data_IF_791318931004
#
_entry.id   IF_791318931004
#
_cell.length_a   1.000
_cell.length_b   1.000
_cell.length_c   1.000
_cell.angle_alpha   90.00
_cell.angle_beta   90.00
_cell.angle_gamma   90.00
#
_symmetry.space_group_name_H-M   'P 1'
#
loop_
_entity.id
_entity.type
_entity.pdbx_description
1 polymer ?
#
# COMPACT_ATOMS: atom_id res chain seq x y z
N UNK A 1 -40.63 -1.70 56.86
CA UNK A 1 -39.75 -1.12 55.65
C UNK A 1 -39.49 -1.98 54.27
N UNK A 2 -41.03 -0.92 53.35
CA UNK A 2 -40.23 -0.03 52.41
C UNK A 2 -39.33 -0.90 51.40
N UNK A 3 -39.88 -1.07 49.94
CA UNK A 3 -41.00 -0.41 49.12
C UNK A 3 -40.58 -0.61 47.78
N UNK A 4 -41.36 -0.58 46.32
CA UNK A 4 -41.03 -0.12 44.73
C UNK A 4 -39.91 -0.98 43.96
N UNK A 5 -40.37 -1.21 43.15
CA UNK A 5 -41.09 -0.97 41.64
C UNK A 5 -40.07 -0.38 40.67
N UNK A 6 -39.77 -1.16 39.77
CA UNK A 6 -40.21 -0.12 38.35
C UNK A 6 -38.61 0.01 37.46
N UNK A 7 -38.60 -0.20 36.06
CA UNK A 7 -38.39 0.70 34.86
C UNK A 7 -37.30 -0.11 34.45
N UNK A 8 -37.29 -0.52 33.11
CA UNK A 8 -36.82 -0.66 31.79
C UNK A 8 -35.79 0.59 31.41
N UNK A 9 -34.79 0.10 30.45
CA UNK A 9 -33.71 0.90 29.95
C UNK A 9 -32.78 -0.12 28.71
N UNK A 10 -33.43 -0.06 27.71
CA UNK A 10 -32.25 -0.13 26.38
C UNK A 10 -31.42 0.67 26.26
N UNK A 11 -30.25 0.40 26.23
CA UNK A 11 -28.87 1.15 25.72
C UNK A 11 -27.97 0.51 24.65
N UNK A 12 -28.10 0.54 23.67
CA UNK A 12 -27.03 0.77 22.51
C UNK A 12 -25.86 1.92 22.94
N UNK A 13 -25.24 1.13 22.51
CA UNK A 13 -23.20 2.09 22.44
C UNK A 13 -21.93 0.76 22.24
N UNK A 14 -21.99 0.76 20.94
CA UNK A 14 -21.00 1.36 20.29
C UNK A 14 -19.61 0.99 20.61
N UNK A 15 -18.73 0.51 19.57
CA UNK A 15 -17.92 0.13 18.89
C UNK A 15 -16.93 1.18 18.95
N UNK A 16 -15.70 0.32 19.56
CA UNK A 16 -15.07 1.97 19.49
C UNK A 16 -13.21 1.74 19.94
N UNK A 17 -12.27 1.84 19.12
CA UNK A 17 -10.72 2.23 18.55
C UNK A 17 -10.11 0.96 19.19
N UNK A 18 -9.18 0.74 17.96
CA UNK A 18 -7.54 0.17 17.87
C UNK A 18 -7.30 1.22 16.76
N UNK A 19 -6.95 2.69 16.93
CA UNK A 19 -6.06 3.40 16.57
C UNK A 19 -4.80 3.24 16.72
N UNK A 20 -3.84 3.41 16.03
CA UNK A 20 -2.56 3.15 16.14
C UNK A 20 -2.04 4.60 15.86
N UNK A 21 -2.21 4.79 17.27
CA UNK A 21 -1.17 6.18 17.11
C UNK A 21 0.11 6.13 16.84
N UNK A 22 -0.49 7.57 15.83
CA UNK A 22 0.81 8.86 16.20
C UNK A 22 2.42 8.23 15.92
N UNK A 23 3.03 8.40 14.90
CA UNK A 23 4.60 8.67 14.84
C UNK A 23 4.26 9.76 15.99
N UNK A 24 5.27 9.18 17.09
CA UNK A 24 4.98 10.13 18.44
C UNK A 24 4.87 11.69 18.15
N UNK A 25 3.68 12.17 18.08
CA UNK A 25 3.65 13.76 17.97
C UNK A 25 4.80 14.75 17.38
N UNK A 26 4.46 15.19 15.90
CA UNK A 26 6.09 15.24 14.92
C UNK A 26 6.40 16.30 15.35
N UNK A 27 6.86 16.90 16.59
CA UNK A 27 7.80 17.30 17.45
C UNK A 27 7.26 18.50 18.33
N UNK A 28 7.29 18.76 19.73
CA UNK A 28 6.49 19.35 20.55
C UNK A 28 6.76 20.80 20.70
N UNK A 29 5.76 21.41 21.71
CA UNK A 29 5.05 22.80 21.59
C UNK A 29 6.07 23.72 21.53
N UNK A 30 5.60 24.96 20.58
CA UNK A 30 5.50 26.22 21.02
C UNK A 30 4.85 26.94 20.04
N UNK A 31 3.92 27.68 20.64
CA UNK A 31 3.21 28.85 19.65
C UNK A 31 4.11 30.03 18.53
N UNK A 32 2.56 29.88 17.69
CA UNK A 32 3.13 31.66 16.74
C UNK A 32 2.19 31.38 15.31
N UNK A 33 1.62 32.41 15.08
CA UNK A 33 1.24 33.59 14.11
C UNK A 33 0.95 32.99 12.94
N UNK A 34 -0.10 33.15 12.52
CA UNK A 34 -0.32 33.22 10.64
C UNK A 34 -0.10 34.27 9.61
N UNK A 35 0.12 33.73 8.70
CA UNK A 35 -0.57 34.59 7.23
C UNK A 35 -0.87 33.45 6.42
N UNK A 36 -1.56 33.61 5.55
CA UNK A 36 -2.20 32.76 4.74
C UNK A 36 -1.57 33.28 3.31
N UNK A 37 -1.28 32.09 1.98
CA UNK A 37 -0.90 32.70 0.89
C UNK A 37 -1.65 31.43 -0.14
N UNK A 38 -2.33 31.88 -0.73
CA UNK A 38 -2.92 31.06 -1.98
C UNK A 38 -1.95 30.89 -2.97
N UNK A 39 -1.86 29.49 -3.40
CA UNK A 39 -1.42 29.25 -4.78
C UNK A 39 -0.80 27.86 -4.85
N UNK A 40 -1.74 27.15 -6.08
CA UNK A 40 -1.41 26.28 -7.26
C UNK A 40 -1.88 25.36 -7.51
N UNK A 41 -2.84 25.08 -8.14
CA UNK A 41 -3.33 23.90 -9.19
C UNK A 41 -1.86 23.27 -9.64
N UNK A 42 -1.26 22.63 -9.39
CA UNK A 42 -0.09 21.77 -9.79
C UNK A 42 -1.06 20.48 -10.91
N UNK A 43 -0.83 20.25 -11.96
CA UNK A 43 -0.96 19.67 -12.88
C UNK A 43 -1.29 18.08 -12.28
N UNK A 44 -2.26 17.48 -12.47
CA UNK A 44 -2.67 16.00 -11.83
C UNK A 44 -1.85 14.71 -12.83
N UNK A 45 -1.18 14.84 -14.10
CA UNK A 45 -1.29 13.42 -14.75
C UNK A 45 -0.52 12.69 -14.73
N UNK A 46 0.79 12.99 -13.69
CA UNK A 46 1.96 11.88 -13.28
C UNK A 46 2.63 11.39 -12.81
N UNK A 47 1.57 10.72 -12.08
CA UNK A 47 1.81 9.81 -10.66
C UNK A 47 2.17 8.76 -10.78
N UNK A 48 3.89 8.66 -10.83
CA UNK A 48 4.39 7.34 -10.61
C UNK A 48 4.03 6.79 -9.15
N UNK A 49 4.65 5.64 -8.79
CA UNK A 49 5.11 5.11 -7.44
C UNK A 49 5.41 6.12 -6.96
N UNK A 50 5.04 6.67 -5.23
CA UNK A 50 6.18 7.51 -4.70
C UNK A 50 6.30 6.76 -2.90
N UNK A 51 7.15 7.19 -2.47
CA UNK A 51 7.69 7.12 -0.71
C UNK A 51 6.92 7.48 -0.23
N UNK A 52 5.49 6.77 0.84
CA UNK A 52 4.86 7.73 2.00
C UNK A 52 5.28 7.89 3.09
N UNK A 53 5.35 8.91 3.36
CA UNK A 53 6.18 9.41 4.77
C UNK A 53 4.81 9.69 5.60
N UNK A 54 3.53 10.48 5.63
CA UNK A 54 2.54 10.54 7.00
C UNK A 54 1.00 10.45 5.53
N UNK A 55 0.32 10.20 6.57
CA UNK A 55 -1.24 10.08 5.69
C UNK A 55 -1.93 11.36 6.71
N UNK A 56 -2.62 11.56 6.23
CA UNK A 56 -4.00 12.52 7.09
C UNK A 56 -5.29 11.67 6.38
N UNK A 57 -6.54 12.36 6.92
CA UNK A 57 -7.83 11.91 6.60
C UNK A 57 -7.97 13.20 5.55
N UNK A 58 -8.51 13.28 4.21
CA UNK A 58 -9.16 14.44 3.47
C UNK A 58 -9.93 15.27 3.57
N UNK A 59 -10.54 15.50 4.88
CA UNK A 59 -11.39 16.50 5.42
C UNK A 59 -10.60 17.68 5.96
N UNK A 60 -11.55 18.78 5.86
CA UNK A 60 -10.82 20.30 6.27
C UNK A 60 -9.89 20.12 6.75
N UNK A 61 -9.84 20.15 8.61
CA UNK A 61 -9.09 19.87 9.27
C UNK A 61 -7.90 18.85 8.92
N UNK A 62 -7.97 18.14 8.30
CA UNK A 62 -6.96 17.07 7.85
C UNK A 62 -5.96 17.84 6.64
N UNK A 63 -6.63 19.05 5.92
CA UNK A 63 -5.79 19.34 5.09
C UNK A 63 -4.53 20.28 5.48
N UNK A 64 -5.19 20.71 6.44
CA UNK A 64 -4.46 21.74 7.64
C UNK A 64 -3.22 21.23 8.21
N UNK A 65 -3.56 20.09 8.84
CA UNK A 65 -2.52 19.42 9.48
C UNK A 65 -1.60 18.78 8.20
N UNK A 66 -1.91 18.38 7.18
CA UNK A 66 -0.77 17.71 6.15
C UNK A 66 -0.04 19.04 5.70
N UNK A 67 -0.73 20.17 5.48
CA UNK A 67 0.38 21.26 5.15
C UNK A 67 1.15 21.70 5.93
N UNK A 68 1.14 21.84 7.40
CA UNK A 68 1.61 21.79 8.75
C UNK A 68 2.77 20.73 8.96
N UNK A 69 2.47 19.50 8.60
CA UNK A 69 3.02 18.32 8.96
C UNK A 69 4.17 18.61 7.81
N UNK A 70 3.83 18.57 6.24
CA UNK A 70 4.77 18.80 5.30
C UNK A 70 6.00 19.87 5.10
N UNK A 71 5.22 21.16 5.85
CA UNK A 71 6.59 22.16 6.13
C UNK A 71 7.73 21.47 7.09
N UNK A 72 7.68 20.53 8.18
CA UNK A 72 7.94 20.04 8.96
C UNK A 72 9.27 19.40 8.37
N UNK A 73 8.35 18.18 7.44
CA UNK A 73 8.98 17.11 7.13
C UNK A 73 10.25 18.01 5.46
N UNK A 74 9.98 18.88 5.13
CA UNK A 74 10.73 19.66 4.29
C UNK A 74 11.59 20.13 5.15
N UNK A 75 11.73 20.69 6.03
CA UNK A 75 12.69 21.71 7.13
C UNK A 75 12.98 20.59 7.71
N UNK A 76 13.04 21.03 8.86
CA UNK A 76 13.35 19.73 10.51
C UNK A 76 13.49 18.69 9.54
N UNK A 77 12.98 17.73 9.52
CA UNK A 77 12.98 16.40 8.43
C UNK A 77 14.09 15.96 7.61
N UNK A 78 14.50 16.77 6.69
CA UNK A 78 15.87 16.81 5.83
C UNK A 78 15.16 16.32 4.62
N UNK A 79 13.69 16.39 4.53
CA UNK A 79 13.08 16.14 3.30
C UNK A 79 12.76 17.02 1.82
N UNK A 80 13.51 17.54 1.63
CA UNK A 80 12.93 19.10 1.14
C UNK A 80 11.81 18.89 -0.03
N UNK A 81 11.98 17.96 -1.21
CA UNK A 81 11.52 17.48 -1.95
C UNK A 81 10.10 16.88 -1.92
N UNK A 82 9.77 16.40 -0.70
CA UNK A 82 8.48 16.03 0.18
C UNK A 82 7.36 16.77 -0.66
N UNK A 83 6.24 16.11 -0.82
CA UNK A 83 4.78 16.99 -1.45
C UNK A 83 3.59 16.35 -0.93
N UNK A 84 2.89 17.33 -0.95
CA UNK A 84 1.42 16.67 -0.92
C UNK A 84 0.99 15.93 -2.28
N UNK A 85 0.04 14.42 -2.21
CA UNK A 85 -0.33 14.08 -2.86
C UNK A 85 -2.06 13.74 -1.91
N UNK A 86 -3.03 13.81 -3.15
CA UNK A 86 -4.33 13.43 -2.75
C UNK A 86 -4.23 12.23 -2.73
N UNK A 87 -5.20 11.51 -2.22
CA UNK A 87 -5.23 9.84 -2.04
C UNK A 87 -6.81 9.52 -2.25
N UNK A 88 -7.25 10.51 -2.95
CA UNK A 88 -8.50 10.49 -2.15
C UNK A 88 -9.59 10.71 -0.85
N UNK A 89 -9.48 10.04 0.24
CA UNK A 89 -10.02 10.33 1.50
C UNK A 89 -8.47 10.44 2.21
N UNK A 90 -7.63 10.48 1.70
CA UNK A 90 -6.34 10.97 2.11
C UNK A 90 -5.57 11.60 1.52
N UNK A 91 -5.16 12.72 2.44
CA UNK A 91 -3.61 13.14 1.83
C UNK A 91 -2.18 12.70 2.16
N UNK A 92 -1.78 12.51 1.15
CA UNK A 92 -0.35 11.88 2.07
C UNK A 92 0.55 13.08 1.46
N UNK A 93 1.28 12.78 2.61
CA UNK A 93 3.12 13.35 2.54
C UNK A 93 3.85 12.38 1.62
N UNK A 94 4.28 12.73 0.47
CA UNK A 94 4.78 12.42 -0.74
C UNK A 94 6.43 12.06 -0.73
N UNK A 95 7.47 11.30 -0.96
CA UNK A 95 9.30 11.78 -1.49
C UNK A 95 9.10 10.79 -2.89
N UNK A 96 9.57 11.77 -4.20
CA UNK A 96 10.31 11.09 -4.85
C UNK A 96 9.01 10.20 -5.84
N UNK A 97 9.33 10.65 -7.54
CA UNK A 97 8.47 10.10 -7.98
C UNK A 97 9.05 8.61 -9.19
N UNK A 98 8.23 7.33 -9.58
CA UNK A 98 9.19 6.12 -9.66
C UNK A 98 8.42 5.59 -10.32
N UNK A 99 8.83 5.13 -11.66
CA UNK A 99 7.94 4.26 -12.58
C UNK A 99 7.50 3.13 -11.84
N UNK A 100 8.14 2.64 -11.09
CA UNK A 100 7.87 0.84 -10.51
C UNK A 100 7.85 1.08 -9.29
N UNK A 101 7.15 -0.22 -8.21
CA UNK A 101 7.93 -0.48 -7.19
C UNK A 101 8.77 -1.20 -6.59
N UNK A 102 9.55 -1.76 -7.92
CA UNK A 102 10.84 -2.42 -7.53
C UNK A 102 12.62 -0.87 -8.72
N UNK A 103 11.94 -0.12 -9.04
CA UNK A 103 12.78 1.08 -9.44
C UNK A 103 13.92 1.23 -8.18
N UNK A 104 15.18 0.59 -8.99
CA UNK A 104 16.37 0.86 -7.85
C UNK A 104 16.41 2.03 -6.93
N UNK A 105 16.16 3.70 -7.73
CA UNK A 105 16.02 4.95 -7.10
C UNK A 105 14.85 4.48 -5.96
N UNK A 106 14.25 3.88 -6.18
CA UNK A 106 12.84 4.17 -5.04
C UNK A 106 13.31 3.26 -4.02
N UNK A 107 14.40 2.30 -4.07
CA UNK A 107 14.79 1.29 -2.82
C UNK A 107 15.48 2.20 -1.95
N UNK A 108 16.60 2.57 -2.92
CA UNK A 108 17.71 3.78 -2.23
C UNK A 108 17.20 4.93 -1.86
N UNK A 109 16.32 5.16 -2.42
CA UNK A 109 15.79 6.10 -1.58
C UNK A 109 14.77 6.23 -0.19
N UNK A 110 14.05 4.88 0.16
CA UNK A 110 13.51 4.41 0.91
C UNK A 110 14.55 4.12 2.18
N UNK A 111 15.70 3.72 1.62
CA UNK A 111 16.57 2.74 3.09
C UNK A 111 16.83 4.38 3.30
N UNK A 112 17.71 5.58 2.39
CA UNK A 112 18.03 6.13 2.91
C UNK A 112 17.04 7.06 4.13
N UNK A 113 16.06 7.26 3.42
CA UNK A 113 15.03 7.91 4.26
C UNK A 113 14.74 7.28 5.22
N UNK A 114 14.58 5.93 5.56
CA UNK A 114 14.33 5.20 6.78
C UNK A 114 15.31 5.30 7.49
N UNK A 115 16.65 5.67 7.25
CA UNK A 115 17.79 5.86 7.99
C UNK A 115 18.43 7.55 8.57
N UNK A 116 17.44 8.53 8.20
CA UNK A 116 17.16 9.88 8.77
C UNK A 116 16.86 9.83 10.14
N UNK A 117 18.15 10.02 10.71
CA UNK A 117 18.19 10.31 12.09
C UNK A 117 17.88 11.70 12.53
N UNK A 118 16.95 12.10 13.76
CA UNK A 118 16.45 13.43 14.31
C UNK A 118 16.31 13.19 16.08
N UNK A 119 16.96 14.19 16.37
CA UNK A 119 16.91 13.84 17.85
C UNK A 119 17.33 12.38 18.37
N UNK A 120 18.03 11.89 17.83
CA UNK A 120 18.19 10.20 18.11
C UNK A 120 16.81 9.44 17.84
N UNK A 121 16.36 10.32 16.91
CA UNK A 121 14.57 9.56 16.63
C UNK A 121 14.78 8.95 15.07
N UNK A 122 14.21 7.91 14.77
CA UNK A 122 14.29 7.58 13.19
C UNK A 122 12.65 7.45 12.50
N UNK A 123 12.23 9.04 12.68
CA UNK A 123 10.99 9.77 12.61
C UNK A 123 10.03 8.38 11.26
N UNK A 124 11.31 8.41 10.25
CA UNK A 124 10.40 8.06 8.83
C UNK A 124 10.74 5.87 8.80
N UNK A 125 10.93 5.43 9.97
CA UNK A 125 11.56 4.20 9.69
C UNK A 125 9.90 3.08 8.98
N UNK A 126 8.84 4.21 9.44
CA UNK A 126 7.86 3.10 8.84
C UNK A 126 7.36 3.47 7.02
N UNK A 127 8.10 4.66 6.91
CA UNK A 127 7.92 5.30 5.19
C UNK A 127 8.12 3.81 4.33
N UNK A 128 6.99 4.02 3.02
CA UNK A 128 6.74 2.71 1.81
C UNK A 128 6.84 3.30 1.12
N UNK A 129 6.84 2.29 0.21
CA UNK A 129 6.42 2.74 -1.23
C UNK A 129 4.65 2.45 -1.88
N UNK A 130 4.48 3.37 -1.97
CA UNK A 130 2.72 3.52 -2.56
C UNK A 130 2.70 3.90 -4.02
N UNK A 131 1.37 2.71 -4.31
CA UNK A 131 1.01 3.24 -5.57
C UNK A 131 0.69 4.19 -6.29
N UNK A 132 0.72 4.90 -7.69
CA UNK A 132 -0.23 6.27 -7.97
C UNK A 132 -1.52 6.10 -7.80
N UNK A 133 -2.41 7.42 -8.12
CA UNK A 133 -3.61 7.47 -7.97
C UNK A 133 -3.77 7.01 -9.63
N UNK A 134 -4.63 6.06 -9.39
CA UNK A 134 -5.32 5.51 -10.80
C UNK A 134 -6.83 6.01 -10.50
N UNK A 135 -7.61 6.54 -11.52
CA UNK A 135 -8.71 7.29 -11.56
C UNK A 135 -9.41 5.70 -11.74
N UNK A 136 -10.43 5.57 -10.73
CA UNK A 136 -11.37 4.61 -10.85
C UNK A 136 -11.66 4.03 -12.49
N UNK A 137 -11.03 2.49 -12.77
CA UNK A 137 -11.00 1.57 -13.94
C UNK A 137 -11.58 0.57 -12.46
N UNK A 138 -13.00 0.14 -12.73
CA UNK A 138 -13.37 -0.83 -12.16
C UNK A 138 -13.03 -2.68 -13.45
N UNK A 139 -12.85 -3.56 -13.21
CA UNK A 139 -12.76 -4.91 -14.42
C UNK A 139 -14.17 -5.32 -14.34
N UNK A 140 -14.33 -5.94 -15.18
CA UNK A 140 -15.51 -6.85 -15.97
C UNK A 140 -16.60 -7.59 -15.04
N UNK A 141 -15.64 -8.26 -13.29
CA UNK A 141 -16.67 -8.61 -12.49
C UNK A 141 -15.84 -7.91 -11.14
N UNK A 142 -16.68 -6.56 -10.61
CA UNK A 142 -15.85 -6.03 -9.35
C UNK A 142 -16.17 -6.50 -7.96
N UNK A 143 -16.45 -7.69 -7.88
CA UNK A 143 -16.07 -9.01 -6.64
C UNK A 143 -14.77 -9.00 -6.25
N UNK A 144 -13.90 -9.51 -8.26
CA UNK A 144 -12.62 -9.82 -7.77
C UNK A 144 -11.52 -8.71 -8.16
N UNK A 145 -12.29 -7.38 -8.32
CA UNK A 145 -11.08 -6.27 -7.87
C UNK A 145 -10.81 -5.80 -6.27
N UNK A 146 -9.28 -6.24 -6.36
CA UNK A 146 -8.57 -6.66 -5.06
C UNK A 146 -9.16 -5.15 -4.05
N UNK A 147 -9.43 -4.13 -4.57
CA UNK A 147 -9.88 -2.96 -4.36
C UNK A 147 -11.20 -2.75 -3.51
N UNK A 148 -12.36 -3.65 -3.63
CA UNK A 148 -13.25 -3.64 -2.90
C UNK A 148 -13.11 -5.06 -2.17
N UNK A 149 -12.20 -5.70 -2.29
CA UNK A 149 -11.69 -7.09 -0.82
C UNK A 149 -12.13 -6.83 0.20
N UNK A 150 -11.62 -5.45 0.95
CA UNK A 150 -11.74 -5.45 2.02
C UNK A 150 -13.31 -5.56 2.61
N UNK A 151 -13.95 -4.70 1.90
CA UNK A 151 -15.55 -4.35 2.07
C UNK A 151 -16.24 -5.86 1.90
N UNK A 152 -16.06 -6.90 0.67
CA UNK A 152 -16.58 -8.10 0.88
C UNK A 152 -16.05 -9.24 1.94
N UNK A 153 -14.34 -9.06 2.49
CA UNK A 153 -13.99 -10.18 3.35
C UNK A 153 -13.60 -9.58 4.54
N UNK A 154 -13.97 -8.49 5.18
CA UNK A 154 -13.32 -7.99 5.98
C UNK A 154 -11.98 -6.71 6.49
N UNK A 155 -12.65 -5.66 6.87
CA UNK A 155 -11.40 -5.15 7.37
C UNK A 155 -10.35 -5.08 7.78
N UNK A 156 -10.05 -6.20 8.22
CA UNK A 156 -9.00 -7.06 9.02
C UNK A 156 -7.65 -7.64 7.89
N UNK A 157 -8.64 -7.65 6.58
CA UNK A 157 -7.74 -8.11 5.92
C UNK A 157 -6.55 -7.24 5.25
N UNK A 158 -5.04 -7.68 5.65
CA UNK A 158 -3.91 -6.71 5.77
C UNK A 158 -3.46 -6.58 4.05
N UNK A 159 -3.31 -8.10 4.07
CA UNK A 159 -1.92 -8.62 3.00
C UNK A 159 -2.75 -9.43 2.04
N UNK A 160 -2.29 -9.43 0.90
CA UNK A 160 -2.77 -10.93 -0.36
C UNK A 160 -1.23 -11.36 -0.79
N UNK A 161 -1.42 -12.11 -1.71
CA UNK A 161 0.44 -13.08 -2.18
C UNK A 161 0.25 -12.66 -3.73
N UNK A 162 1.18 -11.77 -3.78
CA UNK A 162 0.97 -11.31 -5.22
C UNK A 162 1.69 -12.63 -6.31
N UNK A 163 0.83 -13.54 -7.29
CA UNK A 163 1.69 -14.20 -7.64
C UNK A 163 1.97 -14.14 -9.72
N UNK A 164 1.03 -13.01 -10.09
CA UNK A 164 1.78 -12.83 -11.65
C UNK A 164 1.11 -11.13 -11.31
N UNK A 165 1.99 -10.26 -12.49
CA UNK A 165 1.57 -9.06 -13.29
C UNK A 165 1.43 -9.09 -14.84
N UNK A 166 0.57 -8.86 -15.05
CA UNK A 166 0.40 -8.56 -16.48
C UNK A 166 0.76 -6.86 -16.95
N UNK A 167 1.69 -6.78 -17.84
CA UNK A 167 2.29 -6.11 -18.46
C UNK A 167 3.04 -5.74 -19.81
N UNK A 168 3.69 -4.88 -20.43
CA UNK A 168 4.76 -4.85 -21.16
C UNK A 168 5.88 -5.15 -20.73
N UNK A 169 6.37 -6.50 -21.24
CA UNK A 169 7.78 -6.95 -21.14
C UNK A 169 9.19 -5.79 -21.08
N UNK A 170 8.77 -5.15 -21.64
CA UNK A 170 10.00 -3.69 -22.10
C UNK A 170 9.98 -3.03 -20.74
N UNK A 171 8.26 -2.99 -20.31
CA UNK A 171 7.78 -2.50 -19.09
C UNK A 171 8.01 -0.65 -19.52
N UNK A 172 7.62 -0.09 -20.79
CA UNK A 172 7.13 0.53 -21.41
C UNK A 172 6.04 0.82 -21.27
N UNK A 173 5.56 2.44 -21.60
CA UNK A 173 3.94 2.53 -21.00
C UNK A 173 2.90 1.85 -22.22
N UNK A 174 1.77 1.21 -21.78
CA UNK A 174 1.16 0.54 -23.07
C UNK A 174 0.54 1.64 -23.64
N UNK A 175 -0.38 1.06 -25.11
CA UNK A 175 -1.27 2.17 -25.39
C UNK A 175 -2.36 1.46 -25.16
N UNK A 176 -3.64 2.44 -24.90
CA UNK A 176 -5.41 1.89 -24.35
C UNK A 176 -5.68 0.64 -25.28
N UNK A 177 -4.86 0.11 -26.20
CA UNK A 177 -5.57 -1.25 -26.36
C UNK A 177 -4.73 -1.93 -25.65
N UNK A 178 -3.53 -2.13 -25.57
CA UNK A 178 -2.94 -3.09 -24.77
C UNK A 178 -3.14 -2.99 -23.22
N UNK A 179 -3.35 -2.19 -22.84
CA UNK A 179 -3.86 -1.80 -21.76
C UNK A 179 -5.52 -2.30 -21.01
N UNK A 180 -5.90 -2.30 -22.13
CA UNK A 180 -7.07 -3.10 -22.35
C UNK A 180 -7.16 -4.90 -22.00
N UNK A 181 -6.06 -4.72 -23.14
CA UNK A 181 -5.67 -6.50 -23.18
C UNK A 181 -5.00 -7.07 -21.95
N UNK A 182 -4.36 -5.94 -21.36
CA UNK A 182 -3.48 -6.56 -20.14
C UNK A 182 -4.92 -7.02 -19.25
N UNK A 183 -5.55 -5.63 -19.07
CA UNK A 183 -6.49 -6.00 -17.79
C UNK A 183 -7.41 -7.25 -18.11
N UNK A 184 -7.41 -7.13 -19.27
CA UNK A 184 -8.11 -8.70 -19.87
C UNK A 184 -7.65 -10.32 -19.54
N UNK A 185 -6.58 -9.75 -19.70
CA UNK A 185 -6.02 -10.99 -19.42
C UNK A 185 -5.86 -11.33 -17.55
N UNK A 186 -5.46 -10.44 -17.24
CA UNK A 186 -5.48 -10.36 -15.67
C UNK A 186 -6.84 -11.09 -15.47
N UNK A 187 -7.84 -10.04 -15.55
CA UNK A 187 -9.37 -10.78 -15.17
C UNK A 187 -9.30 -12.04 -15.39
N UNK A 188 -9.28 -12.58 -16.84
CA UNK A 188 -9.35 -14.00 -17.63
C UNK A 188 -8.51 -14.53 -16.47
N UNK A 189 -7.54 -14.39 -16.28
CA UNK A 189 -6.43 -15.63 -14.76
C UNK A 189 -7.23 -15.84 -13.53
N UNK A 190 -7.92 -14.10 -12.97
CA UNK A 190 -8.36 -14.61 -12.02
C UNK A 190 -9.72 -15.32 -11.80
N UNK A 191 -10.29 -15.40 -13.09
CA UNK A 191 -11.85 -16.30 -13.42
C UNK A 191 -11.25 -17.57 -13.06
N UNK A 192 -9.94 -17.87 -13.53
CA UNK A 192 -9.26 -19.54 -13.71
C UNK A 192 -9.39 -20.02 -12.90
N UNK A 193 -8.57 -18.59 -11.68
CA UNK A 193 -8.40 -19.98 -10.05
C UNK A 193 -9.25 -19.64 -9.55
N UNK A 194 -10.20 -18.86 -9.50
CA UNK A 194 -11.59 -18.47 -8.92
C UNK A 194 -12.15 -20.56 -9.26
N UNK A 195 -12.07 -20.61 -10.47
CA UNK A 195 -13.11 -21.96 -11.03
C UNK A 195 -12.30 -22.84 -10.46
N UNK A 196 -10.64 -23.08 -9.85
CA UNK A 196 -10.06 -23.91 -9.32
C UNK A 196 -10.44 -24.07 -8.03
N UNK A 197 -11.33 -22.87 -7.26
CA UNK A 197 -11.73 -23.08 -5.74
C UNK A 197 -10.64 -21.78 -5.17
N UNK A 198 -9.71 -21.33 -5.75
CA UNK A 198 -8.91 -20.31 -5.21
C UNK A 198 -9.30 -19.08 -4.99
N UNK A 199 -9.14 -18.25 -3.83
CA UNK A 199 -9.20 -16.81 -3.13
C UNK A 199 -8.58 -15.92 -4.08
N UNK A 200 -8.71 -15.79 -5.20
CA UNK A 200 -7.84 -14.82 -6.65
C UNK A 200 -8.72 -13.88 -6.88
N UNK A 201 -7.57 -12.21 -7.06
CA UNK A 201 -8.22 -11.04 -6.74
C UNK A 201 -6.99 -10.87 -8.08
N UNK A 202 -7.81 -9.05 -8.80
CA UNK A 202 -7.14 -8.45 -9.43
C UNK A 202 -6.93 -7.12 -9.22
N UNK A 203 -5.59 -6.26 -9.24
CA UNK A 203 -5.73 -5.07 -9.59
C UNK A 203 -4.90 -4.37 -10.78
N UNK A 204 -5.89 -3.36 -11.15
CA UNK A 204 -5.26 -2.85 -12.32
C UNK A 204 -4.72 -1.25 -11.63
N UNK A 205 -2.96 -1.22 -12.25
CA UNK A 205 -2.38 -0.23 -12.25
C UNK A 205 -3.18 0.71 -13.46
N UNK A 206 -1.48 1.85 -13.52
CA UNK A 206 -2.30 2.41 -15.18
C UNK A 206 -1.66 2.03 -15.46
N UNK A 207 -0.37 0.94 -15.91
CA UNK A 207 0.25 0.15 -16.85
C UNK A 207 0.42 -0.76 -16.78
N UNK A 208 0.01 -1.60 -15.81
CA UNK A 208 -0.01 -3.25 -15.62
C UNK A 208 -1.08 -3.74 -14.48
N UNK A 209 -0.95 -4.94 -14.85
CA UNK A 209 -2.46 -5.57 -13.55
C UNK A 209 -1.56 -6.31 -12.96
N UNK A 210 -2.23 -6.65 -11.52
CA UNK A 210 -1.74 -7.85 -10.88
C UNK A 210 -2.89 -8.36 -10.38
N UNK A 211 -2.40 -9.87 -10.01
CA UNK A 211 -3.25 -10.65 -9.78
C UNK A 211 -2.41 -11.34 -8.37
N UNK A 212 -3.10 -11.97 -7.36
CA UNK A 212 -2.98 -11.80 -6.25
C UNK A 212 -3.99 -13.11 -5.43
N UNK A 213 -3.76 -14.19 -4.27
CA UNK A 213 -4.52 -15.03 -4.42
C UNK A 213 -4.12 -14.75 -2.20
N UNK A 214 -5.54 -15.01 -1.94
CA UNK A 214 -5.74 -15.23 -0.30
C UNK A 214 -5.58 -13.67 -0.18
N UNK A 215 -6.53 -13.58 1.30
CA UNK A 215 -6.16 -12.53 1.93
C UNK A 215 -6.33 -12.68 3.36
N UNK A 216 -5.01 -12.10 4.03
CA UNK A 216 -4.13 -12.64 5.17
C UNK A 216 -4.35 -11.11 6.26
N UNK A 217 -4.79 -11.88 7.48
CA UNK A 217 -4.36 -10.65 8.55
C UNK A 217 -3.14 -10.38 8.68
N UNK A 218 -2.54 -8.89 9.79
CA UNK A 218 -0.92 -9.12 10.13
C UNK A 218 -0.60 -10.49 11.17
N UNK A 219 -1.64 -10.84 12.20
CA UNK A 219 -1.43 -12.30 12.55
C UNK A 219 -0.92 -13.21 11.88
N UNK A 220 -1.55 -13.63 10.46
CA UNK A 220 -1.36 -14.33 9.28
C UNK A 220 0.11 -14.87 9.07
N UNK A 221 0.89 -13.39 8.61
CA UNK A 221 1.71 -13.01 8.03
C UNK A 221 3.52 -13.38 8.56
N UNK A 222 2.70 -13.40 10.00
CA UNK A 222 4.32 -13.64 11.18
C UNK A 222 5.30 -12.33 11.07
N UNK A 223 6.24 -12.64 12.01
CA UNK A 223 6.66 -11.50 12.03
C UNK A 223 6.84 -11.00 13.99
N UNK A 224 7.55 -10.05 14.14
CA UNK A 224 7.28 -8.94 15.22
C UNK A 224 6.31 -8.45 15.33
N UNK A 225 5.20 -8.63 16.07
CA UNK A 225 4.18 -7.59 16.05
C UNK A 225 4.48 -6.40 16.89
N UNK A 226 3.66 -5.48 17.19
CA UNK A 226 3.25 -4.17 18.07
C UNK A 226 4.01 -4.46 19.13
N UNK A 227 3.54 -5.59 20.15
CA UNK A 227 3.18 -5.98 21.32
C UNK A 227 5.07 -6.56 21.80
N UNK A 228 6.04 -6.61 20.19
CA UNK A 228 7.50 -7.36 20.30
C UNK A 228 7.67 -8.82 20.13
N UNK A 229 6.36 -9.42 20.20
CA UNK A 229 6.22 -11.09 20.45
C UNK A 229 6.06 -11.48 18.79
N UNK A 230 7.23 -12.36 18.59
CA UNK A 230 7.19 -13.05 17.27
C UNK A 230 5.77 -14.45 17.20
N UNK A 231 5.32 -13.79 15.86
CA UNK A 231 4.74 -14.51 15.26
C UNK A 231 4.95 -15.61 14.04
N UNK A 232 4.76 -17.07 14.14
CA UNK A 232 4.98 -17.24 13.17
C UNK A 232 3.72 -17.46 11.85
N UNK A 233 4.34 -17.26 10.74
CA UNK A 233 3.23 -17.60 9.62
C UNK A 233 2.36 -18.83 9.58
N UNK A 234 0.90 -18.35 9.30
CA UNK A 234 -0.19 -19.26 9.61
C UNK A 234 -0.01 -20.30 8.48
N UNK A 235 -0.50 -21.60 8.70
CA UNK A 235 -0.29 -22.81 8.06
C UNK A 235 -1.10 -22.49 6.45
N UNK A 236 -2.43 -21.46 6.55
CA UNK A 236 -3.11 -20.75 5.25
C UNK A 236 -1.69 -20.71 4.30
N UNK A 237 -1.13 -19.63 5.21
CA UNK A 237 -0.15 -18.79 4.58
C UNK A 237 0.83 -19.25 3.68
N UNK A 238 1.27 -20.11 4.40
CA UNK A 238 2.33 -21.25 4.12
C UNK A 238 2.11 -21.95 2.93
N UNK A 239 0.14 -22.18 2.68
CA UNK A 239 0.38 -23.75 1.64
C UNK A 239 -0.16 -22.71 0.65
N UNK A 240 -0.37 -21.64 0.43
CA UNK A 240 -0.71 -20.94 -0.61
C UNK A 240 0.85 -20.31 -1.41
N UNK A 241 2.08 -20.20 -0.99
CA UNK A 241 3.38 -19.90 -1.15
C UNK A 241 3.79 -21.67 -0.87
N UNK A 242 3.92 -22.45 -0.96
CA UNK A 242 3.79 -23.35 -1.67
C UNK A 242 2.97 -23.93 -2.90
N UNK A 243 1.71 -23.41 -3.31
CA UNK A 243 1.23 -23.61 -4.37
C UNK A 243 1.67 -22.46 -5.29
N UNK A 244 2.05 -21.16 -4.93
CA UNK A 244 2.39 -20.20 -5.82
C UNK A 244 4.36 -19.26 -5.58
N UNK A 245 5.02 -20.83 -5.47
CA UNK A 245 6.83 -20.10 -4.88
C UNK A 245 6.72 -18.65 -5.83
N UNK A 246 6.19 -18.58 -7.38
CA UNK A 246 7.20 -17.57 -7.93
C UNK A 246 6.47 -16.70 -8.59
N UNK A 247 6.56 -15.32 -8.68
CA UNK A 247 5.44 -14.75 -9.23
C UNK A 247 6.17 -14.43 -11.22
N UNK A 248 5.06 -14.25 -11.54
CA UNK A 248 5.03 -14.46 -13.46
C UNK A 248 4.80 -12.78 -14.01
N UNK A 249 5.11 -12.95 -15.00
CA UNK A 249 5.07 -11.60 -16.11
C UNK A 249 4.15 -12.24 -17.02
N UNK A 250 2.93 -12.19 -17.35
CA UNK A 250 2.19 -12.83 -18.56
C UNK A 250 1.94 -14.05 -18.33
N UNK A 251 2.36 -14.57 -17.41
CA UNK A 251 2.62 -16.06 -17.30
C UNK A 251 3.43 -16.90 -17.92
N UNK A 252 4.61 -16.17 -17.55
CA UNK A 252 6.09 -16.67 -18.15
C UNK A 252 6.92 -16.52 -16.56
N UNK A 253 7.68 -17.00 -15.46
CA UNK A 253 8.40 -16.75 -14.27
C UNK A 253 9.58 -15.35 -14.63
N UNK A 254 9.88 -14.62 -13.69
CA UNK A 254 10.45 -13.51 -13.89
C UNK A 254 11.82 -13.51 -13.26
N UNK A 255 12.61 -13.88 -13.66
CA UNK A 255 13.96 -13.60 -14.09
C UNK A 255 14.45 -12.42 -13.03
N UNK A 256 15.20 -12.59 -11.60
CA UNK A 256 15.51 -11.23 -11.19
C UNK A 256 17.26 -11.54 -10.96
N UNK A 257 17.69 -10.94 -10.99
CA UNK A 257 19.61 -10.22 -11.04
C UNK A 257 19.20 -10.48 -9.03
N UNK A 258 20.54 -12.35 -9.19
CA UNK A 258 20.72 -12.03 -7.52
C UNK A 258 21.48 -10.62 -7.32
N UNK A 259 21.27 -10.15 -5.84
CA UNK A 259 22.09 -8.68 -5.68
C UNK A 259 23.46 -9.36 -5.15
N UNK A 260 24.54 -8.33 -5.69
CA UNK A 260 25.87 -8.61 -5.59
C UNK A 260 26.46 -9.62 -6.91
N UNK A 261 25.85 -10.27 -7.33
CA UNK A 261 26.01 -10.36 -8.90
C UNK A 261 26.41 -10.01 -10.32
N UNK A 262 27.64 -10.46 -11.16
CA UNK A 262 28.21 -9.41 -12.33
C UNK A 262 27.61 -10.51 -13.28
N UNK A 263 27.57 -10.12 -14.47
CA UNK A 263 27.83 -10.88 -16.11
C UNK A 263 26.49 -11.47 -15.69
N UNK A 264 25.97 -12.51 -17.74
CA UNK A 264 24.89 -12.98 -17.80
C UNK A 264 24.41 -14.18 -17.52
N UNK A 265 25.64 -14.81 -16.92
CA UNK A 265 25.87 -16.24 -16.36
C UNK A 265 24.23 -16.28 -15.68
N UNK A 266 23.68 -17.87 -16.26
CA UNK A 266 22.62 -18.42 -15.59
C UNK A 266 22.37 -18.26 -13.47
N UNK A 267 23.45 -18.50 -13.54
CA UNK A 267 24.07 -18.41 -12.02
C UNK A 267 23.79 -17.06 -11.21
N UNK A 268 23.72 -16.10 -11.92
CA UNK A 268 23.00 -14.61 -11.63
C UNK A 268 21.91 -14.71 -11.41
N UNK A 269 21.07 -15.77 -11.84
CA UNK A 269 19.61 -15.09 -11.86
C UNK A 269 18.78 -16.51 -10.59
N UNK A 270 17.67 -15.59 -10.38
CA UNK A 270 16.78 -16.95 -9.79
C UNK A 270 15.59 -16.16 -10.06
N UNK A 271 14.43 -17.22 -10.25
CA UNK A 271 13.13 -16.79 -10.09
C UNK A 271 12.27 -16.02 -9.29
N UNK A 272 12.06 -14.89 -9.66
CA UNK A 272 11.26 -13.82 -8.89
C UNK A 272 10.62 -14.58 -7.46
N UNK A 273 10.55 -14.96 -6.36
CA UNK A 273 9.32 -15.23 -5.60
C UNK A 273 8.41 -14.69 -5.34
N UNK A 274 6.71 -15.26 -5.37
CA UNK A 274 5.51 -14.61 -4.75
C UNK A 274 6.10 -13.87 -3.43
N UNK A 275 5.21 -12.64 -3.93
CA UNK A 275 5.98 -11.54 -2.59
C UNK A 275 4.07 -11.46 -2.08
N UNK A 276 4.35 -10.88 -0.38
CA UNK A 276 2.95 -10.23 0.03
C UNK A 276 3.10 -8.64 -0.58
N UNK A 277 1.37 -8.22 -0.64
CA UNK A 277 1.40 -6.77 -0.67
C UNK A 277 0.56 -6.58 0.08
N UNK A 278 0.03 -5.05 0.33
CA UNK A 278 -1.08 -4.70 1.13
C UNK A 278 -2.14 -4.80 0.40
N UNK A 279 -3.54 -5.29 0.81
CA UNK A 279 -4.97 -5.01 0.16
C UNK A 279 -4.79 -3.54 0.20
N UNK A 280 -5.49 -3.03 -0.97
CA UNK A 280 -5.71 -1.48 -0.99
C UNK A 280 -6.66 -1.47 -0.15
N UNK A 281 -7.20 0.19 0.22
CA UNK A 281 -8.14 0.26 0.69
C UNK A 281 -9.15 0.73 0.09
N UNK A 282 -10.81 0.63 -0.08
CA UNK A 282 -11.58 0.96 -0.48
C UNK A 282 -11.51 2.62 -0.19
N UNK A 283 -11.62 3.66 -1.04
CA UNK A 283 -12.03 4.66 -1.21
C UNK A 283 -13.17 5.34 -0.87
#
# INVERSE_FOLDING_TARGET
>A
MAGCAGGGGSTQAQSGAGQSQVGSELFGSRTGGARGGRGGSASQDDSGWSIVIAHFPADEDGAQRANYALQRVRTAGRLPEARLEDRGDRIVIAYGNYRELNDPRAREDLQRIRGITIDDERPYSRAIIGPPQVREVYGEIPEFDLRNARQYHGQDKAFTLQIAIYGRQDGGRPSDRELAEIRRTAETAVAGLRREGQEAFYFHGSTRSSVTVGLFTEGEVGGRGADGVMRSESMRLREVRREHPNNLLNGQGIRERIPGTRGNAERNFRLQPSQLVMVPQSS
#
